data_IF_553804311575
#
_entry.id   IF_553804311575
#
_cell.length_a   1.000
_cell.length_b   1.000
_cell.length_c   1.000
_cell.angle_alpha   90.00
_cell.angle_beta   90.00
_cell.angle_gamma   90.00
#
_symmetry.space_group_name_H-M   'P 1'
#
loop_
_entity.id
_entity.type
_entity.pdbx_description
1 polymer ?
#
# COMPACT_ATOMS: atom_id res chain seq x y z
N UNK A 1 5.98 12.90 12.95
CA UNK A 1 4.46 12.95 12.53
C UNK A 1 3.89 11.85 12.80
N UNK A 2 2.71 11.59 14.08
CA UNK A 2 1.86 9.85 13.65
C UNK A 2 1.10 9.79 12.92
N UNK A 3 0.13 10.71 11.54
CA UNK A 3 0.09 10.43 10.86
C UNK A 3 -0.17 11.79 9.82
N UNK A 4 0.05 12.19 8.47
CA UNK A 4 -0.90 13.32 8.21
C UNK A 4 -1.85 13.83 8.05
N UNK A 5 -2.78 12.59 8.12
CA UNK A 5 -4.32 12.99 8.41
C UNK A 5 -4.97 13.84 9.73
N UNK A 6 -3.54 13.26 10.97
CA UNK A 6 -3.79 13.91 12.49
C UNK A 6 -3.63 15.77 11.95
N UNK A 7 -2.87 15.90 11.28
CA UNK A 7 -2.56 17.02 11.04
C UNK A 7 -3.27 18.28 10.24
N UNK A 8 -4.28 17.04 9.29
CA UNK A 8 -5.19 18.02 8.26
C UNK A 8 -4.53 17.91 7.27
N UNK A 9 -3.19 17.16 7.02
CA UNK A 9 -2.44 17.22 5.51
C UNK A 9 -3.59 16.46 4.65
N UNK A 10 -4.57 15.91 4.13
CA UNK A 10 -5.48 15.02 3.26
C UNK A 10 -6.82 16.03 3.11
N UNK A 11 -6.81 15.96 1.52
CA UNK A 11 -8.43 15.80 1.67
C UNK A 11 -8.72 15.17 0.42
N UNK A 12 -10.17 14.36 0.52
CA UNK A 12 -10.25 12.96 -0.08
C UNK A 12 -11.84 13.87 -0.92
N UNK A 13 -12.45 12.82 -2.04
CA UNK A 13 -13.50 12.95 -2.46
C UNK A 13 -13.79 14.29 -3.25
N UNK A 14 -12.68 15.14 -3.76
CA UNK A 14 -13.02 16.45 -4.08
C UNK A 14 -12.89 16.11 -6.14
N UNK A 15 -14.21 16.43 -6.33
CA UNK A 15 -15.04 16.17 -7.70
C UNK A 15 -14.78 17.45 -8.87
N UNK A 16 -14.63 18.53 -8.49
CA UNK A 16 -13.78 19.57 -9.36
C UNK A 16 -12.23 19.84 -8.97
N UNK A 17 -11.78 20.85 -10.16
CA UNK A 17 -10.54 21.79 -10.50
C UNK A 17 -10.62 22.89 -8.85
N UNK A 18 -11.87 23.66 -8.77
CA UNK A 18 -11.71 24.32 -7.77
C UNK A 18 -11.71 23.88 -6.41
N UNK A 19 -12.57 22.75 -5.90
CA UNK A 19 -11.94 22.00 -4.76
C UNK A 19 -10.70 21.32 -4.73
N UNK A 20 -9.93 21.50 -5.75
CA UNK A 20 -8.73 20.87 -5.28
C UNK A 20 -7.71 22.20 -4.93
N UNK A 21 -8.25 23.16 -5.71
CA UNK A 21 -7.39 24.35 -5.37
C UNK A 21 -7.53 25.09 -3.88
N UNK A 22 -8.87 24.86 -3.47
CA UNK A 22 -9.50 24.99 -2.34
C UNK A 22 -8.36 23.90 -1.00
N UNK A 23 -9.12 22.66 -1.50
CA UNK A 23 -7.92 21.75 -0.49
C UNK A 23 -6.63 21.93 -0.45
N UNK A 24 -5.76 22.40 -1.52
CA UNK A 24 -4.57 22.87 -1.78
C UNK A 24 -3.99 23.55 -0.29
N UNK A 25 -4.81 24.90 -0.56
CA UNK A 25 -4.68 25.84 0.22
C UNK A 25 -4.85 25.50 2.35
N UNK A 26 -6.14 24.74 2.22
CA UNK A 26 -6.46 24.47 3.36
C UNK A 26 -5.45 23.51 3.90
N UNK A 27 -5.06 22.39 3.05
CA UNK A 27 -3.83 21.52 3.91
C UNK A 27 -2.68 22.80 4.55
N UNK A 28 -2.18 23.36 3.58
CA UNK A 28 -1.10 24.13 3.40
C UNK A 28 -1.23 25.11 5.17
N UNK A 29 -2.53 25.49 4.91
CA UNK A 29 -2.76 26.65 6.42
C UNK A 29 -2.98 25.47 7.73
N UNK A 30 -3.53 24.32 7.63
CA UNK A 30 -3.83 23.09 9.01
C UNK A 30 -2.17 22.90 8.95
N UNK A 31 -1.39 22.18 8.41
CA UNK A 31 -0.08 22.12 8.27
C UNK A 31 0.76 22.77 9.37
N UNK A 32 0.60 24.07 8.65
CA UNK A 32 1.80 25.12 9.23
C UNK A 32 1.11 25.54 10.53
N UNK A 33 -0.77 24.99 11.10
CA UNK A 33 -0.60 25.21 12.78
C UNK A 33 -0.05 24.44 13.18
N UNK A 34 -0.45 22.98 12.69
CA UNK A 34 -0.14 21.81 13.73
C UNK A 34 1.04 21.05 13.62
N UNK A 35 1.60 21.67 12.71
CA UNK A 35 2.80 21.00 12.86
C UNK A 35 4.08 22.40 11.88
N UNK A 36 4.41 23.54 12.71
CA UNK A 36 4.68 24.63 12.07
C UNK A 36 6.71 24.43 11.82
N UNK A 37 7.07 23.78 12.29
CA UNK A 37 8.41 22.70 11.73
C UNK A 37 8.38 21.88 10.51
N UNK A 38 7.50 21.44 9.84
CA UNK A 38 6.71 20.88 9.00
C UNK A 38 7.49 21.66 7.82
N UNK A 39 8.73 21.08 6.68
CA UNK A 39 9.16 21.56 5.79
C UNK A 39 8.12 21.10 4.55
N UNK A 40 7.34 21.35 3.74
CA UNK A 40 6.61 20.84 2.43
C UNK A 40 6.83 21.49 1.44
N UNK A 41 7.47 20.63 0.46
CA UNK A 41 8.03 20.59 -1.02
C UNK A 41 7.21 21.11 -1.81
N UNK A 42 5.44 20.30 -1.53
CA UNK A 42 4.01 20.26 -2.12
C UNK A 42 2.78 19.73 -2.04
N UNK A 43 2.10 19.43 -2.59
CA UNK A 43 0.95 18.72 -2.16
C UNK A 43 0.67 17.80 -3.34
N UNK A 44 0.78 16.37 -3.02
CA UNK A 44 0.48 15.63 -4.33
C UNK A 44 -1.37 15.32 -4.72
N UNK A 45 -1.43 15.45 -5.77
CA UNK A 45 -2.63 15.32 -6.40
C UNK A 45 -2.94 13.89 -7.13
N UNK A 46 -3.40 13.30 -6.50
CA UNK A 46 -4.01 11.86 -7.33
C UNK A 46 -5.82 11.07 -7.36
N UNK A 47 -5.91 10.20 -8.22
CA UNK A 47 -7.39 9.76 -8.34
C UNK A 47 -8.07 9.16 -6.97
N UNK A 48 -8.71 9.58 -6.93
CA UNK A 48 -9.67 8.98 -5.71
C UNK A 48 -9.84 7.25 -6.04
N UNK A 49 -9.26 6.91 -5.16
CA UNK A 49 -9.58 5.32 -5.13
C UNK A 49 -10.89 4.88 -5.43
N UNK A 50 -11.22 3.76 -6.45
CA UNK A 50 -12.82 3.24 -6.14
C UNK A 50 -13.15 2.42 -4.64
N UNK A 51 -14.27 2.58 -4.71
CA UNK A 51 -14.83 1.77 -3.58
C UNK A 51 -15.01 0.33 -3.77
N UNK A 52 -14.83 -0.72 -3.12
CA UNK A 52 -15.14 -2.14 -3.01
C UNK A 52 -14.07 -2.91 -3.37
N UNK A 53 -13.27 -2.74 -2.90
CA UNK A 53 -11.88 -3.22 -2.91
C UNK A 53 -11.11 -3.64 -1.75
N UNK A 54 -10.54 -5.06 -1.31
CA UNK A 54 -10.33 -5.36 -0.30
C UNK A 54 -8.93 -4.86 -0.04
N UNK A 55 -8.52 -4.19 1.06
CA UNK A 55 -7.31 -3.99 1.29
C UNK A 55 -6.67 -4.91 2.08
N UNK A 56 -4.91 -4.71 1.43
CA UNK A 56 -3.84 -5.48 1.29
C UNK A 56 -3.06 -4.71 1.59
N UNK A 57 -1.67 -5.55 2.61
CA UNK A 57 -0.65 -4.89 2.60
C UNK A 57 0.41 -5.67 1.99
N UNK A 58 1.61 -5.12 1.05
CA UNK A 58 2.69 -5.29 0.55
C UNK A 58 3.48 -4.85 0.75
N UNK A 59 4.63 -5.32 1.73
CA UNK A 59 5.96 -4.69 2.18
C UNK A 59 7.24 -5.32 1.44
N UNK A 60 8.54 -4.40 1.37
CA UNK A 60 9.66 -5.36 1.49
C UNK A 60 10.54 -4.54 2.23
N UNK A 61 11.74 -5.94 2.95
CA UNK A 61 12.68 -5.12 3.62
C UNK A 61 13.43 -6.20 3.15
N UNK A 62 15.02 -5.55 3.36
CA UNK A 62 16.18 -5.55 3.38
C UNK A 62 16.81 -6.50 4.56
N UNK A 63 16.50 -7.87 4.86
CA UNK A 63 17.24 -8.85 6.07
C UNK A 63 18.96 -8.20 6.12
N UNK A 64 19.13 -8.22 6.79
CA UNK A 64 20.82 -7.57 7.08
C UNK A 64 21.69 -9.33 6.55
N UNK A 65 20.80 -10.36 6.77
CA UNK A 65 21.40 -11.97 6.92
C UNK A 65 21.23 -12.27 5.36
N UNK A 66 19.65 -12.30 5.05
CA UNK A 66 18.91 -12.78 4.17
C UNK A 66 18.81 -12.18 2.49
N UNK A 67 19.26 -10.84 3.02
CA UNK A 67 18.63 -9.69 1.43
C UNK A 67 17.33 -9.35 1.69
N UNK A 68 16.96 -9.07 0.72
CA UNK A 68 15.28 -8.36 0.55
C UNK A 68 13.82 -9.82 0.78
N UNK A 69 13.12 -9.23 2.15
CA UNK A 69 12.32 -10.29 2.00
C UNK A 69 11.10 -9.28 1.49
N UNK A 70 10.01 -10.38 0.82
CA UNK A 70 8.82 -9.78 0.25
C UNK A 70 7.71 -9.97 1.41
N UNK A 71 6.82 -9.09 1.90
CA UNK A 71 5.83 -9.46 2.68
C UNK A 71 4.28 -8.93 2.70
N UNK A 72 3.46 -10.09 2.72
CA UNK A 72 2.58 -9.87 1.95
C UNK A 72 0.97 -10.20 3.42
N UNK A 73 0.09 -9.43 3.44
CA UNK A 73 -1.07 -9.57 4.47
C UNK A 73 -2.42 -9.52 3.78
N UNK A 74 -3.31 -9.48 4.25
CA UNK A 74 -4.79 -8.54 4.09
C UNK A 74 -4.46 -6.99 5.26
N UNK A 75 -5.13 -5.64 5.16
CA UNK A 75 -5.55 -5.01 5.59
C UNK A 75 -6.01 -4.62 6.76
N UNK A 76 -6.30 -3.63 7.49
CA UNK A 76 -6.93 -3.94 8.46
C UNK A 76 -6.55 -4.75 9.88
N UNK A 77 -7.87 -5.27 10.77
CA UNK A 77 -7.98 -6.38 11.93
C UNK A 77 -7.13 -7.34 11.79
N UNK A 78 -7.00 -7.66 9.99
CA UNK A 78 -6.02 -8.54 9.97
C UNK A 78 -4.31 -8.70 10.12
N UNK A 79 -4.01 -7.38 9.83
CA UNK A 79 -2.32 -7.41 9.93
C UNK A 79 -2.21 -7.07 11.72
N UNK A 80 -3.20 -5.86 11.90
CA UNK A 80 -3.24 -5.31 13.57
C UNK A 80 -3.25 -6.09 14.56
N UNK A 81 -4.20 -6.84 14.19
CA UNK A 81 -5.01 -7.73 15.59
C UNK A 81 -3.88 -9.33 15.39
N UNK A 82 -4.21 -9.97 13.97
CA UNK A 82 -4.39 -11.31 13.60
C UNK A 82 -2.85 -11.60 13.36
N UNK A 83 -1.78 -10.68 12.78
CA UNK A 83 -0.50 -10.72 12.45
C UNK A 83 -0.48 -11.44 10.99
N UNK A 84 -1.81 -11.74 10.48
CA UNK A 84 -1.89 -12.45 9.21
C UNK A 84 -1.14 -12.37 8.49
N UNK A 85 0.44 -12.56 8.13
CA UNK A 85 1.01 -11.96 7.07
C UNK A 85 1.95 -13.41 6.49
N UNK A 86 2.52 -13.22 5.37
CA UNK A 86 3.54 -14.31 4.80
C UNK A 86 4.59 -13.11 4.31
N UNK A 87 5.54 -14.25 4.30
CA UNK A 87 7.06 -13.44 4.21
C UNK A 87 7.25 -14.70 3.27
N UNK A 88 8.47 -14.33 2.08
CA UNK A 88 9.15 -14.66 1.07
C UNK A 88 10.39 -14.07 0.88
N UNK A 89 11.56 -14.81 0.63
CA UNK A 89 13.22 -13.96 -0.12
C UNK A 89 12.78 -13.50 -1.32
N UNK A 90 13.55 -12.60 -1.89
CA UNK A 90 13.57 -12.61 -2.58
C UNK A 90 15.19 -12.58 -3.79
N UNK A 91 15.25 -12.93 -5.10
CA UNK A 91 14.04 -13.16 -6.28
C UNK A 91 12.48 -14.40 -5.72
N UNK A 92 11.91 -14.10 -6.57
CA UNK A 92 10.99 -15.27 -5.75
C UNK A 92 10.06 -15.53 -7.20
N UNK A 93 9.72 -17.34 -7.44
CA UNK A 93 8.67 -17.27 -8.44
C UNK A 93 7.51 -16.94 -8.64
N UNK A 94 6.52 -16.61 -9.58
CA UNK A 94 5.12 -16.29 -9.57
C UNK A 94 4.41 -18.09 -8.26
N UNK A 95 4.62 -18.84 -8.35
CA UNK A 95 4.25 -19.87 -7.85
C UNK A 95 4.40 -19.67 -6.45
N UNK A 96 5.98 -19.19 -5.79
CA UNK A 96 5.78 -18.46 -4.43
C UNK A 96 4.74 -17.35 -4.08
N UNK A 97 5.07 -16.65 -5.28
CA UNK A 97 3.82 -15.77 -4.96
C UNK A 97 2.37 -15.63 -4.41
N UNK A 98 1.76 -16.68 -5.37
CA UNK A 98 0.60 -17.10 -5.48
C UNK A 98 0.44 -18.40 -3.93
N UNK A 99 1.47 -18.79 -3.59
CA UNK A 99 1.50 -19.84 -2.57
C UNK A 99 1.42 -18.10 -1.19
N UNK A 100 2.32 -17.49 -0.98
CA UNK A 100 1.93 -16.52 -0.21
C UNK A 100 0.34 -15.55 0.29
N UNK A 101 -0.03 -16.00 -1.14
CA UNK A 101 -1.41 -15.06 -1.10
C UNK A 101 -2.77 -16.09 -0.69
N UNK A 102 -2.21 -17.06 -0.54
CA UNK A 102 -3.60 -18.34 -0.67
C UNK A 102 -3.26 -19.19 0.79
N UNK A 103 -2.04 -18.70 1.12
CA UNK A 103 -1.78 -19.35 2.58
C UNK A 103 -2.07 -18.44 3.87
N UNK A 104 -2.60 -17.20 3.30
CA UNK A 104 -2.54 -16.37 4.53
C UNK A 104 -4.13 -17.06 5.46
N UNK A 105 -4.49 -17.11 6.53
CA UNK A 105 -5.52 -17.05 7.24
C UNK A 105 -6.81 -16.70 6.81
N UNK A 106 -6.83 -15.01 6.06
CA UNK A 106 -7.79 -14.47 5.75
C UNK A 106 -7.94 -14.90 4.35
N UNK A 107 -7.40 -15.62 3.25
CA UNK A 107 -7.10 -16.32 2.22
C UNK A 107 -9.04 -15.98 1.16
N UNK A 108 -9.81 -16.44 2.22
CA UNK A 108 -11.15 -16.53 1.97
C UNK A 108 -12.19 -15.28 1.42
N UNK A 109 -11.23 -14.20 2.25
CA UNK A 109 -11.98 -12.80 1.72
C UNK A 109 -11.65 -12.42 0.08
N UNK A 110 -10.10 -13.34 -0.21
CA UNK A 110 -9.81 -12.66 -1.66
C UNK A 110 -10.61 -13.02 -2.48
N UNK A 111 -10.73 -14.93 -1.84
CA UNK A 111 -11.38 -15.88 -2.81
C UNK A 111 -12.83 -15.92 -3.10
N UNK A 112 -13.50 -14.96 -2.32
CA UNK A 112 -14.94 -14.45 -2.19
C UNK A 112 -15.69 -15.39 -1.50
N UNK A 113 -16.71 -14.70 -0.39
CA UNK A 113 -17.25 -15.46 0.49
C UNK A 113 -18.70 -14.42 0.20
N UNK A 114 -19.68 -15.77 0.84
CA UNK A 114 -21.48 -15.47 0.18
C UNK A 114 -21.81 -14.17 -0.82
N UNK A 115 -21.44 -14.83 -1.99
CA UNK A 115 -21.72 -14.26 -2.96
C UNK A 115 -20.69 -13.43 -3.53
N UNK A 116 -19.77 -13.10 -2.52
CA UNK A 116 -19.01 -11.90 -3.68
C UNK A 116 -18.09 -12.94 -4.37
N UNK A 117 -17.97 -12.43 -5.41
CA UNK A 117 -16.79 -12.76 -6.49
C UNK A 117 -15.57 -12.78 -6.33
N UNK A 118 -14.47 -13.42 -6.60
CA UNK A 118 -12.80 -13.35 -6.18
C UNK A 118 -12.48 -12.09 -6.34
N UNK A 119 -11.34 -11.63 -5.88
CA UNK A 119 -10.19 -10.88 -6.42
C UNK A 119 -9.72 -10.94 -7.48
N UNK A 120 -8.63 -9.99 -7.88
CA UNK A 120 -7.99 -10.60 -9.14
C UNK A 120 -6.43 -10.33 -8.14
N UNK A 121 -6.19 -11.65 -8.26
CA UNK A 121 -5.44 -12.33 -7.75
C UNK A 121 -3.77 -12.12 -8.63
N UNK A 122 -4.20 -12.62 -10.01
CA UNK A 122 -3.27 -11.97 -11.12
C UNK A 122 -2.57 -11.16 -10.74
N UNK A 123 -3.75 -10.29 -11.11
CA UNK A 123 -3.02 -8.27 -10.74
C UNK A 123 -2.55 -8.19 -9.61
N UNK A 124 -2.90 -8.58 -8.38
CA UNK A 124 -1.61 -8.71 -7.22
C UNK A 124 -0.59 -9.35 -7.22
N UNK A 125 -0.50 -10.12 -8.40
CA UNK A 125 0.84 -10.90 -8.10
C UNK A 125 1.97 -10.11 -9.14
N UNK A 126 1.17 -9.96 -10.04
CA UNK A 126 2.15 -8.85 -11.25
C UNK A 126 2.10 -7.63 -9.97
N UNK A 127 1.86 -7.14 -9.51
CA UNK A 127 2.54 -6.04 -8.37
C UNK A 127 3.69 -6.56 -7.39
N UNK A 128 3.53 -7.75 -7.29
CA UNK A 128 4.04 -8.34 -6.53
C UNK A 128 5.50 -8.46 -7.03
N UNK A 129 5.79 -9.15 -8.22
CA UNK A 129 6.24 -9.31 -9.66
C UNK A 129 7.49 -8.07 -9.62
N UNK A 130 6.55 -7.02 -9.94
CA UNK A 130 6.67 -5.47 -10.60
C UNK A 130 7.82 -5.27 -8.73
N UNK A 131 7.20 -5.00 -7.90
CA UNK A 131 8.07 -4.85 -6.80
C UNK A 131 9.53 -5.99 -6.64
N UNK A 132 9.62 -6.58 -6.95
CA UNK A 132 10.68 -8.17 -6.77
C UNK A 132 11.60 -7.44 -7.84
N UNK A 133 11.02 -6.80 -9.18
CA UNK A 133 12.11 -6.16 -10.24
C UNK A 133 12.68 -4.72 -9.75
N UNK A 134 11.86 -4.24 -9.30
CA UNK A 134 12.21 -2.45 -8.47
C UNK A 134 13.21 -3.17 -7.79
N UNK A 135 13.10 -3.90 -6.55
CA UNK A 135 14.12 -4.08 -5.43
C UNK A 135 15.62 -4.81 -6.07
N UNK A 136 15.67 -5.51 -7.15
CA UNK A 136 16.61 -5.58 -7.70
C UNK A 136 17.58 -5.01 -8.80
N UNK A 137 16.85 -4.23 -9.38
CA UNK A 137 17.20 -3.19 -9.98
C UNK A 137 17.80 -1.73 -9.10
N UNK A 138 17.07 -1.57 -7.80
CA UNK A 138 17.36 -0.63 -7.35
C UNK A 138 18.57 -1.36 -5.44
N UNK A 139 19.12 -1.44 -5.92
CA UNK A 139 19.81 -2.34 -4.47
C UNK A 139 19.91 -0.94 -3.36
N UNK A 140 19.58 0.19 -3.31
CA UNK A 140 20.30 1.32 -2.30
C UNK A 140 18.28 1.39 -1.60
N UNK A 141 17.57 0.46 -2.23
CA UNK A 141 16.04 0.44 -1.56
C UNK A 141 16.72 -0.43 -0.22
N UNK A 142 16.16 0.06 1.37
CA UNK A 142 15.80 -0.54 2.10
C UNK A 142 14.09 -1.11 2.49
N UNK A 143 13.54 -0.58 2.41
CA UNK A 143 12.12 -0.74 2.57
C UNK A 143 11.50 0.07 1.73
N UNK A 144 9.84 -1.10 1.33
CA UNK A 144 9.12 -0.48 0.99
C UNK A 144 7.84 -0.97 1.20
N UNK A 145 7.32 0.01 1.65
CA UNK A 145 5.63 -0.46 2.48
C UNK A 145 4.55 0.30 1.26
N UNK A 146 3.78 -0.72 1.18
CA UNK A 146 2.35 -0.06 0.37
C UNK A 146 1.40 -0.71 1.07
N UNK A 147 0.81 0.09 1.35
CA UNK A 147 -0.17 0.14 2.50
C UNK A 147 -1.19 1.53 2.67
N UNK A 148 -2.65 1.35 2.24
CA UNK A 148 -2.93 0.44 1.65
C UNK A 148 -2.96 0.38 0.45
N UNK A 149 -2.88 -1.23 -0.13
CA UNK A 149 -3.51 -1.79 -1.32
C UNK A 149 -4.62 -2.38 -1.71
N UNK A 150 -5.86 -1.70 -2.47
CA UNK A 150 -6.77 -1.92 -2.51
C UNK A 150 -6.73 -2.88 -4.15
N UNK A 151 -7.57 -4.21 -3.59
CA UNK A 151 -7.52 -5.66 -4.61
C UNK A 151 -8.86 -5.71 -4.77
N UNK A 152 -9.25 -5.25 -5.90
CA UNK A 152 -10.81 -5.57 -6.86
C UNK A 152 -10.59 -6.77 -7.34
N UNK A 153 -12.20 -7.04 -8.22
CA UNK A 153 -12.50 -8.22 -8.68
C UNK A 153 -11.75 -7.59 -10.02
N UNK A 154 -11.31 -6.59 -10.90
CA UNK A 154 -10.54 -6.29 -11.66
C UNK A 154 -9.38 -5.44 -11.30
N UNK A 155 -7.99 -6.23 -11.27
CA UNK A 155 -7.34 -4.70 -11.31
C UNK A 155 -6.98 -4.47 -9.53
N UNK A 156 -5.74 -3.78 -9.21
CA UNK A 156 -5.23 -3.47 -8.12
C UNK A 156 -4.81 -1.40 -7.56
N UNK A 157 -5.18 -1.47 -7.06
CA UNK A 157 -4.97 0.28 -6.84
C UNK A 157 -3.66 0.32 -5.54
N UNK A 158 -2.85 0.79 -5.67
CA UNK A 158 -1.93 1.27 -4.62
C UNK A 158 -2.02 2.68 -4.11
N UNK A 159 -2.77 2.82 -2.95
CA UNK A 159 -3.33 4.38 -2.44
C UNK A 159 -1.98 4.96 -1.47
N UNK A 160 -1.45 4.60 -0.94
CA UNK A 160 -0.39 5.08 -0.37
C UNK A 160 0.76 3.85 -0.36
N UNK A 161 2.55 4.85 -0.59
CA UNK A 161 3.19 4.50 -0.84
C UNK A 161 4.47 4.67 0.33
N UNK A 162 5.75 4.19 0.76
CA UNK A 162 6.68 4.56 1.50
C UNK A 162 8.08 4.07 0.64
N UNK A 163 8.76 4.96 0.47
CA UNK A 163 10.74 4.23 0.42
C UNK A 163 11.32 4.09 1.05
N UNK A 164 11.89 3.68 1.95
CA UNK A 164 13.27 4.15 2.54
C UNK A 164 14.49 3.51 1.72
N UNK A 165 15.67 4.29 1.62
CA UNK A 165 16.77 4.07 1.28
C UNK A 165 17.60 4.27 2.07
N UNK A 166 18.94 4.10 2.07
CA UNK A 166 20.44 3.82 2.52
C UNK A 166 20.82 5.32 2.23
#
# INVERSE_FOLDING_TARGET
>A
MSHKTDVGGVRLNLARPSEVRSAFTEILKSVKKHAPKARIDGVTVSPMARPGGVEAILGMTRDPQYGPALMFGLGGIFTEIYRDVQFCLLPATEKTFRQMIRTIRGYPVLAGFRGMKPRDEKALVEVMKALAKLVKDEPGIDQIDLNPILVYEKGVAVVDYRIYRR
#
